data_IF_277379253857
#
_entry.id   IF_277379253857
#
_cell.length_a   1.000
_cell.length_b   1.000
_cell.length_c   1.000
_cell.angle_alpha   90.00
_cell.angle_beta   90.00
_cell.angle_gamma   90.00
#
_symmetry.space_group_name_H-M   'P 1'
#
loop_
_entity.id
_entity.type
_entity.pdbx_description
1 polymer ?
#
# COMPACT_ATOMS: atom_id res chain seq x y z
N UNK A 1 -3.86 -12.27 19.61
CA UNK A 1 -2.89 -12.62 18.12
C UNK A 1 -3.81 -12.57 17.23
N UNK A 2 -3.44 -11.61 16.53
CA UNK A 2 -4.38 -11.05 15.13
C UNK A 2 -3.18 -11.91 14.39
N UNK A 3 -4.16 -13.37 14.09
CA UNK A 3 -3.60 -14.48 12.98
C UNK A 3 -3.82 -14.11 11.44
N UNK A 4 -3.64 -14.51 10.52
CA UNK A 4 -3.78 -14.23 9.06
C UNK A 4 -5.90 -14.68 8.73
N UNK A 5 -5.85 -13.85 8.48
CA UNK A 5 -8.15 -13.89 8.49
C UNK A 5 -8.03 -14.60 6.95
N UNK A 6 -8.43 -15.52 7.27
CA UNK A 6 -8.91 -16.06 6.43
C UNK A 6 -10.46 -15.51 5.67
N UNK A 7 -10.29 -15.13 4.36
CA UNK A 7 -11.52 -14.75 3.68
C UNK A 7 -12.62 -15.53 3.03
N UNK A 8 -11.93 -17.05 2.84
CA UNK A 8 -12.96 -17.82 2.56
C UNK A 8 -14.74 -18.08 2.65
N UNK A 9 -15.32 -17.85 2.17
CA UNK A 9 -17.12 -17.97 2.60
C UNK A 9 -17.32 -16.33 2.84
N UNK A 10 -16.30 -15.36 2.67
CA UNK A 10 -16.99 -13.91 2.55
C UNK A 10 -17.51 -13.87 1.51
N UNK A 11 -19.02 -12.96 1.85
CA UNK A 11 -19.54 -12.57 0.50
C UNK A 11 -18.43 -11.31 -0.39
N UNK A 12 -18.62 -10.76 -1.73
CA UNK A 12 -18.27 -10.15 -2.35
C UNK A 12 -18.07 -8.60 -1.70
N UNK A 13 -19.45 -8.20 -1.07
CA UNK A 13 -19.53 -7.32 -0.37
C UNK A 13 -18.38 -7.28 0.66
N UNK A 14 -18.70 -8.09 1.53
CA UNK A 14 -17.08 -7.98 2.88
C UNK A 14 -15.93 -8.19 2.08
N UNK A 15 -15.73 -8.58 1.47
CA UNK A 15 -13.83 -8.77 0.60
C UNK A 15 -14.10 -7.47 0.23
N UNK A 16 -14.49 -6.72 -0.46
CA UNK A 16 -14.72 -5.17 -1.02
C UNK A 16 -14.74 -4.46 0.08
N UNK A 17 -15.22 -5.15 1.38
CA UNK A 17 -14.89 -3.75 2.55
C UNK A 17 -13.86 -3.76 3.09
N UNK A 18 -13.36 -5.74 3.46
CA UNK A 18 -12.21 -5.54 3.91
C UNK A 18 -11.25 -5.03 3.19
N UNK A 19 -10.79 -4.93 1.81
CA UNK A 19 -9.75 -4.31 1.29
C UNK A 19 -9.63 -2.66 1.32
N UNK A 20 -11.07 -2.23 0.95
CA UNK A 20 -11.49 -0.63 1.84
C UNK A 20 -10.91 -0.09 2.99
N UNK A 21 -10.52 -1.11 3.84
CA UNK A 21 -10.55 -0.94 5.06
C UNK A 21 -8.84 -1.38 5.41
N UNK A 22 -8.17 -2.17 4.88
CA UNK A 22 -7.04 -2.23 4.34
C UNK A 22 -6.32 -1.40 3.68
N UNK A 23 -6.77 -0.85 2.69
CA UNK A 23 -6.16 0.40 1.79
C UNK A 23 -6.31 1.64 2.60
N UNK A 24 -7.17 2.19 3.92
CA UNK A 24 -7.15 3.20 4.54
C UNK A 24 -5.95 3.05 5.90
N UNK A 25 -5.44 1.77 6.25
CA UNK A 25 -4.78 1.05 7.22
C UNK A 25 -2.98 1.44 6.88
N UNK A 26 -2.93 1.20 5.19
CA UNK A 26 -1.74 1.21 4.55
C UNK A 26 -1.62 2.65 4.50
N UNK A 27 -2.30 3.62 3.87
CA UNK A 27 -2.36 4.81 4.12
C UNK A 27 -1.73 5.72 5.66
N UNK A 28 -2.67 5.23 6.09
CA UNK A 28 -2.38 6.00 7.76
C UNK A 28 -1.19 5.86 8.35
N UNK A 29 -0.72 4.12 8.06
CA UNK A 29 0.36 3.57 8.65
C UNK A 29 1.61 4.61 7.51
N UNK A 30 1.86 4.42 6.44
CA UNK A 30 2.77 5.43 5.65
C UNK A 30 2.85 6.99 6.26
N UNK A 31 1.75 8.12 6.56
CA UNK A 31 1.32 8.75 6.73
C UNK A 31 2.01 8.92 8.54
N UNK A 32 1.74 8.32 9.20
CA UNK A 32 2.19 8.49 10.26
C UNK A 32 3.53 7.56 10.58
N UNK A 33 4.52 6.73 9.68
CA UNK A 33 6.04 6.34 9.69
C UNK A 33 6.82 7.21 9.18
N UNK A 34 6.10 8.01 8.18
CA UNK A 34 7.15 9.43 7.83
C UNK A 34 7.21 10.68 8.16
N UNK A 35 6.46 11.03 9.47
CA UNK A 35 6.33 11.80 9.91
C UNK A 35 7.08 11.71 11.24
N UNK A 36 7.16 10.38 11.77
CA UNK A 36 8.70 9.95 12.65
C UNK A 36 9.74 10.43 11.79
N UNK A 37 9.90 10.55 11.23
CA UNK A 37 11.53 10.81 10.01
C UNK A 37 11.56 12.49 10.22
N UNK A 38 10.37 13.44 10.03
CA UNK A 38 10.13 14.42 10.34
C UNK A 38 10.40 14.98 12.04
N UNK A 39 9.90 14.28 12.67
CA UNK A 39 10.61 13.88 14.20
C UNK A 39 12.20 13.59 14.57
N UNK A 40 12.57 13.47 13.79
CA UNK A 40 14.47 13.04 14.19
C UNK A 40 14.31 11.37 14.00
N UNK A 41 13.71 10.91 13.65
CA UNK A 41 14.32 9.45 13.99
C UNK A 41 14.71 8.72 12.50
N UNK A 42 15.63 7.92 12.79
CA UNK A 42 16.61 7.36 12.01
C UNK A 42 16.14 6.61 10.84
N UNK A 43 14.94 5.61 11.51
CA UNK A 43 14.48 4.58 10.93
C UNK A 43 13.11 4.29 11.18
N UNK A 44 12.10 3.93 9.89
CA UNK A 44 10.91 3.65 10.24
C UNK A 44 10.57 2.67 9.89
N UNK A 45 9.45 2.38 9.77
CA UNK A 45 8.35 1.11 9.20
C UNK A 45 9.01 -0.23 9.37
N UNK A 46 8.63 -0.19 10.56
CA UNK A 46 9.79 -1.24 11.49
C UNK A 46 11.61 -1.90 11.27
N UNK A 47 11.44 -0.67 10.94
CA UNK A 47 13.01 -0.59 10.43
C UNK A 47 13.31 -0.86 9.03
N UNK A 48 12.48 -0.81 8.24
CA UNK A 48 12.61 -1.17 6.96
C UNK A 48 13.02 0.12 6.26
N UNK A 49 12.66 1.35 6.33
CA UNK A 49 13.23 2.65 5.89
C UNK A 49 13.82 3.06 6.40
N UNK A 50 15.47 3.46 5.68
CA UNK A 50 16.25 4.76 6.65
C UNK A 50 15.09 6.13 6.23
N UNK A 51 15.21 6.93 6.62
CA UNK A 51 14.41 8.00 7.05
C UNK A 51 15.06 9.02 6.03
N UNK A 52 16.67 8.79 5.59
CA UNK A 52 17.32 9.38 4.67
C UNK A 52 17.06 9.01 3.00
N UNK A 53 15.86 7.75 3.27
CA UNK A 53 16.16 6.98 1.81
C UNK A 53 14.64 7.47 1.44
N UNK A 54 13.90 8.15 2.13
CA UNK A 54 12.35 8.54 1.73
C UNK A 54 12.22 8.98 0.53
N UNK A 55 12.49 9.81 0.14
CA UNK A 55 13.03 10.28 -1.41
C UNK A 55 12.93 9.53 -2.21
N UNK A 56 13.94 8.86 -1.99
CA UNK A 56 14.84 7.71 -3.36
C UNK A 56 13.42 6.36 -3.97
N UNK A 57 13.44 6.30 -5.19
CA UNK A 57 12.15 5.80 -5.45
C UNK A 57 11.53 4.24 -5.29
N UNK A 58 10.54 4.26 -5.46
CA UNK A 58 10.34 2.49 -5.05
C UNK A 58 10.41 2.33 -2.99
N UNK A 59 11.64 3.29 -2.63
CA UNK A 59 11.85 3.25 -1.10
C UNK A 59 10.64 2.33 -0.41
N UNK A 60 9.69 3.62 -0.27
CA UNK A 60 8.87 3.63 0.68
C UNK A 60 7.89 2.45 0.33
N UNK A 61 7.52 2.54 -1.07
CA UNK A 61 6.43 1.12 -1.44
C UNK A 61 6.99 -0.02 -1.26
N UNK A 62 8.76 -0.17 -1.29
CA UNK A 62 9.36 -2.03 -1.03
C UNK A 62 9.18 -2.29 0.55
N UNK A 63 9.53 -0.72 1.23
CA UNK A 63 9.26 -0.51 2.98
C UNK A 63 7.78 -1.25 3.38
N UNK A 64 6.95 -0.68 2.85
CA UNK A 64 5.69 -1.02 3.24
C UNK A 64 5.54 -2.21 2.90
N UNK A 65 5.75 -2.78 2.04
CA UNK A 65 5.44 -4.08 1.72
C UNK A 65 5.81 -5.35 2.71
N UNK A 66 7.54 -5.03 2.98
CA UNK A 66 8.18 -5.30 3.88
C UNK A 66 7.25 -4.97 5.06
N UNK A 67 6.82 -4.08 5.69
CA UNK A 67 6.00 -4.34 6.86
C UNK A 67 4.77 -4.85 7.02
N UNK A 68 4.24 -4.73 5.90
CA UNK A 68 2.93 -5.75 6.14
C UNK A 68 2.97 -7.21 5.93
N UNK A 69 4.07 -7.32 5.20
CA UNK A 69 4.35 -9.10 5.27
C UNK A 69 3.75 -9.92 6.54
N UNK A 70 2.89 -11.68 5.82
CA UNK A 70 2.28 -11.95 6.51
C UNK A 70 1.16 -11.35 7.47
N UNK A 71 0.94 -9.94 7.28
CA UNK A 71 0.03 -9.40 8.12
C UNK A 71 -1.65 -9.00 7.43
N UNK A 72 -1.49 -8.72 6.04
CA UNK A 72 -2.64 -8.83 5.34
C UNK A 72 -2.65 -9.89 4.20
N UNK A 73 -3.73 -10.66 4.32
CA UNK A 73 -3.60 -11.43 2.88
C UNK A 73 -4.94 -10.78 2.02
N UNK A 74 -4.90 -11.16 0.56
CA UNK A 74 -5.93 -10.62 -0.27
C UNK A 74 -7.23 -11.07 -0.21
N UNK A 75 -8.42 -10.51 -0.20
CA UNK A 75 -9.73 -11.28 0.07
C UNK A 75 -9.94 -12.17 -1.10
N UNK A 76 -9.76 -11.80 -2.02
CA UNK A 76 -9.42 -12.27 -3.32
C UNK A 76 -9.05 -13.73 -3.80
N UNK A 77 -7.66 -13.50 -3.30
CA UNK A 77 -7.03 -14.67 -3.54
C UNK A 77 -5.78 -14.44 -1.96
N UNK A 78 -6.36 -15.59 -1.02
CA UNK A 78 -6.07 -15.15 0.18
C UNK A 78 -4.96 -16.20 0.52
N UNK A 79 -4.14 -16.50 -0.29
CA UNK A 79 -2.82 -17.40 -0.54
C UNK A 79 -2.05 -16.19 -0.72
N UNK A 80 -2.08 -14.79 -1.21
CA UNK A 80 -1.27 -13.69 -1.64
C UNK A 80 -0.93 -12.68 -0.90
N UNK A 81 0.53 -12.10 -0.55
CA UNK A 81 0.49 -11.28 -0.11
C UNK A 81 -0.69 -10.01 -0.33
N UNK A 82 -1.28 -8.83 0.12
CA UNK A 82 -1.99 -8.09 -0.47
C UNK A 82 -1.02 -6.58 -0.34
N UNK A 83 -0.46 -6.34 0.25
CA UNK A 83 0.63 -5.20 0.14
C UNK A 83 1.79 -5.39 -0.77
N UNK A 84 1.81 -4.64 -2.12
CA UNK A 84 3.07 -4.90 -2.82
C UNK A 84 3.57 -3.34 -3.15
N UNK A 85 4.83 -3.41 -3.09
CA UNK A 85 5.54 -2.60 -4.01
C UNK A 85 6.10 -2.64 -5.17
N UNK A 86 5.53 -1.29 -6.00
CA UNK A 86 5.53 -1.39 -7.51
C UNK A 86 4.85 -0.07 -8.11
N UNK A 87 5.40 -0.01 -9.00
CA UNK A 87 4.31 0.93 -10.17
C UNK A 87 3.14 0.47 -10.46
N UNK A 88 2.14 0.69 -10.19
CA UNK A 88 0.46 0.60 -10.55
C UNK A 88 0.50 0.29 -11.97
N UNK A 89 0.27 -0.61 -12.22
CA UNK A 89 -0.84 -1.08 -13.43
C UNK A 89 -1.92 0.03 -14.16
N UNK A 90 -2.11 0.56 -12.98
CA UNK A 90 -3.43 1.30 -13.19
C UNK A 90 -3.16 3.13 -13.55
N UNK A 91 -2.76 3.47 -14.25
CA UNK A 91 -2.11 4.76 -14.64
C UNK A 91 -3.18 5.44 -15.07
N UNK A 92 -4.23 4.66 -16.02
CA UNK A 92 -5.13 4.66 -16.53
C UNK A 92 -6.36 5.04 -16.43
N UNK A 93 -6.76 4.99 -14.72
CA UNK A 93 -7.94 4.83 -14.17
C UNK A 93 -8.31 3.30 -14.47
N UNK A 94 -7.77 2.47 -15.12
CA UNK A 94 -8.40 1.07 -15.60
C UNK A 94 -8.19 -0.14 -14.41
N UNK A 95 -8.78 -0.64 -13.46
CA UNK A 95 -8.31 -1.49 -12.84
C UNK A 95 -7.82 -3.13 -13.53
N UNK A 96 -6.93 -3.53 -13.87
CA UNK A 96 -6.24 -4.94 -14.49
C UNK A 96 -6.82 -6.05 -13.49
N UNK A 97 -8.07 -6.60 -13.42
CA UNK A 97 -8.73 -7.72 -13.03
C UNK A 97 -7.76 -8.89 -12.70
N UNK A 98 -7.21 -8.87 -13.74
CA UNK A 98 -6.40 -10.55 -13.53
C UNK A 98 -5.22 -10.55 -13.09
N UNK A 99 -4.77 -9.37 -12.06
CA UNK A 99 -3.44 -9.53 -11.22
C UNK A 99 -4.03 -8.58 -9.94
N UNK A 100 -4.99 -8.13 -9.84
CA UNK A 100 -4.60 -7.36 -8.63
C UNK A 100 -6.51 -6.87 -8.22
N UNK A 101 -7.27 -7.76 -8.02
CA UNK A 101 -8.35 -7.54 -7.88
C UNK A 101 -7.75 -7.82 -6.00
N UNK A 102 -8.19 -6.76 -5.51
CA UNK A 102 -8.60 -6.24 -4.09
C UNK A 102 -6.58 -6.04 -3.39
N UNK A 103 -5.51 -6.00 -4.46
CA UNK A 103 -4.33 -5.96 -4.09
C UNK A 103 -3.86 -4.19 -3.89
N UNK A 104 -3.36 -4.26 -3.20
CA UNK A 104 -3.21 -2.37 -2.69
C UNK A 104 -1.46 -2.34 -3.06
N UNK A 105 -1.50 -1.60 -4.04
CA UNK A 105 0.04 -1.44 -5.14
C UNK A 105 0.28 -0.20 -3.80
N UNK A 106 2.04 0.06 -3.79
CA UNK A 106 2.34 0.93 -3.29
C UNK A 106 3.39 1.53 -3.61
N UNK A 107 3.53 2.57 -4.34
CA UNK A 107 4.97 3.00 -4.98
C UNK A 107 4.81 4.72 -4.61
N UNK A 108 6.20 5.40 -4.91
CA UNK A 108 6.67 6.44 -4.43
C UNK A 108 7.57 6.67 -5.94
N UNK A 109 7.53 7.63 -6.38
CA UNK A 109 8.74 8.84 -7.65
C UNK A 109 9.09 9.98 -6.93
N UNK A 110 10.22 9.86 -7.50
CA UNK A 110 10.77 11.54 -7.26
C UNK A 110 9.99 12.31 -7.94
N UNK A 111 9.96 13.75 -7.48
CA UNK A 111 9.31 15.02 -8.16
C UNK A 111 10.38 15.77 -8.82
N UNK A 112 10.13 16.63 -9.38
CA UNK A 112 11.00 17.19 -10.06
C UNK A 112 11.47 19.01 -9.34
N UNK A 113 10.19 18.77 -8.24
CA UNK A 113 10.09 20.21 -7.61
C UNK A 113 10.82 20.07 -5.37
N UNK A 114 11.41 18.45 -6.11
CA UNK A 114 12.04 18.18 -4.88
C UNK A 114 10.87 17.47 -3.70
N UNK A 115 11.04 16.32 -2.96
CA UNK A 115 10.60 15.58 -2.51
C UNK A 115 9.62 13.98 -3.10
N UNK A 116 8.84 13.48 -2.74
CA UNK A 116 8.49 11.96 -3.54
C UNK A 116 7.01 12.05 -3.44
N UNK A 117 6.27 11.99 -4.51
CA UNK A 117 5.40 11.28 -4.75
C UNK A 117 4.59 9.96 -4.18
N UNK A 118 4.06 9.90 -3.09
CA UNK A 118 3.53 8.53 -2.82
C UNK A 118 1.94 8.31 -3.56
N UNK A 119 2.51 7.14 -3.93
CA UNK A 119 0.75 6.64 -4.60
C UNK A 119 0.37 5.32 -3.95
N UNK A 120 -0.62 4.92 -3.04
CA UNK A 120 -1.68 3.82 -2.89
C UNK A 120 -2.94 3.86 -3.98
N UNK A 121 -2.46 2.62 -4.82
CA UNK A 121 -3.79 2.21 -5.66
C UNK A 121 -4.51 0.86 -5.38
N UNK A 122 -5.80 0.49 -5.00
CA UNK A 122 -6.19 -0.72 -4.68
C UNK A 122 -7.49 -0.80 -5.72
N UNK A 123 -7.70 -2.09 -6.59
CA UNK A 123 -8.75 -2.63 -7.27
C UNK A 123 -9.40 -3.62 -6.95
N UNK A 124 -10.77 -3.69 -6.59
CA UNK A 124 -11.90 -4.16 -6.03
C UNK A 124 -13.26 -4.03 -7.25
N UNK A 125 -12.61 -5.05 -7.96
CA UNK A 125 -14.26 -5.42 -9.38
C UNK A 125 -13.33 -5.04 -10.11
N UNK A 126 -14.27 -4.68 -11.65
CA UNK A 126 -13.59 -4.21 -12.78
C UNK A 126 -13.02 -3.08 -13.55
N UNK A 127 -14.02 -2.31 -12.21
CA UNK A 127 -13.80 -0.91 -12.97
C UNK A 127 -14.01 -0.04 -11.49
N UNK A 128 -13.83 -0.61 -10.62
CA UNK A 128 -13.77 0.33 -8.65
C UNK A 128 -12.50 0.45 -8.22
N UNK A 129 -12.13 1.53 -8.59
CA UNK A 129 -10.53 1.58 -8.23
C UNK A 129 -10.74 2.66 -6.69
N UNK A 130 -9.91 2.45 -5.59
CA UNK A 130 -9.45 3.56 -4.40
C UNK A 130 -8.25 3.74 -4.65
N UNK A 131 -8.29 5.49 -4.96
CA UNK A 131 -6.20 6.16 -5.21
C UNK A 131 -6.25 7.18 -4.37
N UNK A 132 -4.97 7.28 -3.62
CA UNK A 132 -4.97 8.06 -2.95
C UNK A 132 -3.46 8.91 -3.32
N UNK A 133 -2.81 9.94 -3.35
CA UNK A 133 -1.68 10.20 -3.59
C UNK A 133 -1.19 11.68 -2.67
N UNK A 134 0.54 11.61 -2.10
CA UNK A 134 0.47 12.92 -1.70
C UNK A 134 1.68 13.38 -1.92
N UNK A 135 2.36 14.00 -1.46
CA UNK A 135 3.83 14.63 -1.48
C UNK A 135 4.10 14.38 -0.13
N UNK A 136 5.74 13.88 -0.21
CA UNK A 136 6.74 13.88 0.97
C UNK A 136 7.16 14.94 0.18
N UNK A 137 7.67 15.63 1.34
CA UNK A 137 8.57 16.85 1.55
C UNK A 137 9.65 16.32 3.06
#
# INVERSE_FOLDING_TARGET
AVGVVAYNGYTNTAKKNAVKTMHSQVIKFIKSEIIKCDMGEDKVMNGNLNCSDRFIANKIGAATQASFEGKFLNPFVSYKENVVAGQAPHQNGTCIIQYNSGGILVSNINTSVGGTLVRVSTCYGETTRLYEEWIVK
#
